data_IF_698280075774
#
_entry.id   IF_698280075774
#
_cell.length_a   1.000
_cell.length_b   1.000
_cell.length_c   1.000
_cell.angle_alpha   90.00
_cell.angle_beta   90.00
_cell.angle_gamma   90.00
#
_symmetry.space_group_name_H-M   'P 1'
#
loop_
_entity.id
_entity.type
_entity.pdbx_description
1 polymer ?
#
# COMPACT_ATOMS: atom_id res chain seq x y z
N UNK A 1 13.32 -19.15 16.26
CA UNK A 1 13.09 -18.79 15.71
C UNK A 1 11.53 -19.73 15.14
N UNK A 2 10.34 -19.53 15.53
CA UNK A 2 9.00 -20.57 14.77
C UNK A 2 9.19 -21.64 13.74
N UNK A 3 10.00 -20.86 12.65
CA UNK A 3 9.80 -21.32 11.34
C UNK A 3 11.18 -22.61 11.47
N UNK A 4 12.35 -21.82 11.69
CA UNK A 4 13.58 -23.25 12.34
C UNK A 4 12.65 -24.60 12.90
N UNK A 5 11.99 -24.16 14.14
CA UNK A 5 11.41 -25.27 15.32
C UNK A 5 10.08 -26.16 14.54
N UNK A 6 9.66 -25.31 13.49
CA UNK A 6 8.62 -26.14 12.64
C UNK A 6 9.00 -27.37 11.73
N UNK A 7 10.30 -26.61 10.56
CA UNK A 7 10.69 -27.07 9.93
C UNK A 7 11.88 -28.03 9.66
N UNK A 8 13.15 -27.42 10.31
CA UNK A 8 14.30 -27.83 9.99
C UNK A 8 14.25 -28.67 11.40
N UNK A 9 13.88 -28.28 13.05
CA UNK A 9 14.52 -28.82 14.22
C UNK A 9 14.24 -30.48 13.95
N UNK A 10 13.04 -30.55 14.02
CA UNK A 10 12.48 -32.54 13.35
C UNK A 10 13.64 -33.02 12.64
N UNK A 11 14.10 -32.20 11.26
CA UNK A 11 14.70 -33.23 10.11
C UNK A 11 16.61 -33.12 11.56
N UNK A 12 17.26 -31.98 11.53
CA UNK A 12 18.28 -32.25 12.51
C UNK A 12 18.11 -33.08 13.48
N UNK A 13 17.12 -33.25 14.06
CA UNK A 13 17.03 -33.62 14.98
C UNK A 13 17.78 -35.57 15.03
N UNK A 14 16.83 -36.13 13.76
CA UNK A 14 17.31 -37.16 13.37
C UNK A 14 18.73 -37.30 12.86
N UNK A 15 18.99 -36.60 12.29
CA UNK A 15 20.80 -36.25 12.05
C UNK A 15 21.85 -36.42 12.89
N UNK A 16 21.55 -35.11 13.64
CA UNK A 16 22.53 -34.92 15.01
C UNK A 16 22.94 -36.19 15.52
N UNK A 17 22.26 -37.21 16.19
CA UNK A 17 22.90 -38.57 16.55
C UNK A 17 23.42 -39.64 15.53
N UNK A 18 23.30 -39.14 14.57
CA UNK A 18 24.18 -39.95 13.21
C UNK A 18 25.47 -39.98 13.44
N UNK A 19 26.22 -40.54 14.14
CA UNK A 19 28.23 -40.30 13.68
C UNK A 19 28.29 -40.71 12.70
N UNK A 20 27.37 -41.44 11.68
CA UNK A 20 27.78 -41.93 10.23
C UNK A 20 27.29 -42.01 9.36
N UNK A 21 27.94 -40.91 7.92
CA UNK A 21 27.39 -41.04 6.64
C UNK A 21 26.08 -41.44 6.79
N UNK A 22 24.54 -40.50 6.37
CA UNK A 22 23.43 -40.95 5.93
C UNK A 22 23.67 -41.42 4.48
N UNK A 23 22.93 -42.34 3.99
CA UNK A 23 23.44 -42.67 2.59
C UNK A 23 21.38 -42.32 1.99
N UNK A 24 21.42 -41.77 1.11
CA UNK A 24 20.75 -41.60 0.21
C UNK A 24 20.33 -42.37 -1.20
N UNK A 25 19.29 -42.60 -0.97
CA UNK A 25 19.34 -44.21 -2.00
C UNK A 25 19.35 -43.24 -3.81
N UNK A 26 19.35 -43.95 -4.69
CA UNK A 26 19.82 -43.18 -6.33
C UNK A 26 18.08 -42.47 -6.66
N UNK A 27 16.86 -43.40 -6.17
CA UNK A 27 15.76 -42.97 -6.18
C UNK A 27 15.13 -41.68 -5.12
N UNK A 28 15.39 -42.34 -4.15
CA UNK A 28 15.06 -40.93 -3.15
C UNK A 28 16.29 -39.89 -3.58
N UNK A 29 17.09 -39.19 -4.04
CA UNK A 29 17.87 -38.02 -4.67
C UNK A 29 17.10 -37.01 -4.95
N UNK A 30 15.76 -37.48 -5.33
CA UNK A 30 15.10 -36.18 -6.45
C UNK A 30 14.01 -35.44 -4.84
N UNK A 31 13.40 -36.36 -4.21
CA UNK A 31 12.60 -36.13 -3.21
C UNK A 31 13.36 -35.35 -2.43
N UNK A 32 14.73 -35.47 -1.73
CA UNK A 32 15.44 -35.08 -0.80
C UNK A 32 15.93 -33.63 -1.16
N UNK A 33 16.15 -33.47 -2.49
CA UNK A 33 16.37 -32.16 -3.60
C UNK A 33 15.19 -31.60 -3.16
N UNK A 34 13.61 -32.08 -3.14
CA UNK A 34 12.70 -31.06 -3.09
C UNK A 34 12.46 -30.61 -2.09
N UNK A 35 12.46 -31.49 -0.70
CA UNK A 35 11.63 -31.41 0.59
C UNK A 35 12.92 -31.11 1.57
N UNK A 36 14.30 -31.77 1.85
CA UNK A 36 15.02 -31.64 2.36
C UNK A 36 16.11 -30.52 1.95
N UNK A 37 16.81 -30.73 1.27
CA UNK A 37 18.02 -29.49 0.01
C UNK A 37 17.22 -28.08 0.89
N UNK A 38 16.19 -27.75 0.39
CA UNK A 38 16.25 -26.33 0.23
C UNK A 38 16.11 -25.93 2.05
N UNK A 39 15.11 -26.75 2.82
CA UNK A 39 15.22 -26.15 4.40
C UNK A 39 17.02 -26.37 4.81
N UNK A 40 17.33 -27.05 4.40
CA UNK A 40 19.15 -26.95 4.64
C UNK A 40 19.67 -25.88 4.21
N UNK A 41 19.35 -26.02 3.23
CA UNK A 41 20.25 -24.25 2.63
C UNK A 41 19.64 -23.21 3.60
N UNK A 42 17.97 -22.83 3.65
CA UNK A 42 17.99 -21.84 4.75
C UNK A 42 18.33 -21.43 6.17
N UNK A 43 18.82 -22.76 6.48
CA UNK A 43 18.94 -23.06 8.28
C UNK A 43 20.41 -23.64 8.50
N UNK A 44 21.40 -23.55 7.12
CA UNK A 44 23.36 -24.31 7.77
C UNK A 44 23.81 -23.99 6.88
N UNK A 45 24.85 -23.72 6.96
CA UNK A 45 26.13 -23.33 6.42
C UNK A 45 26.43 -25.39 5.20
N UNK A 46 25.64 -25.29 3.57
CA UNK A 46 25.56 -26.28 3.41
C UNK A 46 27.02 -26.43 2.49
N UNK A 47 27.50 -27.06 2.76
CA UNK A 47 28.87 -27.51 1.45
C UNK A 47 28.51 -28.33 0.26
N UNK A 48 27.85 -28.42 -0.19
CA UNK A 48 27.44 -29.17 -1.33
C UNK A 48 28.12 -29.40 -2.69
N UNK A 49 28.54 -30.67 -3.00
CA UNK A 49 29.12 -30.68 -4.58
C UNK A 49 28.51 -30.28 -5.24
N UNK A 50 29.54 -29.51 -6.34
CA UNK A 50 28.83 -29.20 -7.43
C UNK A 50 27.82 -29.91 -8.58
N UNK A 51 28.06 -31.46 -8.32
CA UNK A 51 26.96 -32.42 -8.67
C UNK A 51 25.64 -32.65 -8.57
N UNK A 52 25.38 -31.96 -7.18
CA UNK A 52 24.10 -31.64 -6.28
C UNK A 52 23.35 -30.38 -6.87
N UNK A 53 24.31 -29.46 -7.20
CA UNK A 53 23.68 -28.02 -7.83
C UNK A 53 23.62 -28.33 -9.38
N UNK A 54 23.80 -29.16 -10.10
CA UNK A 54 23.75 -29.73 -11.17
C UNK A 54 22.36 -30.76 -11.05
N UNK A 55 22.15 -31.17 -9.84
CA UNK A 55 21.01 -32.32 -9.91
C UNK A 55 19.49 -31.16 -9.81
N UNK A 56 19.60 -30.35 -8.86
CA UNK A 56 18.49 -29.26 -7.82
C UNK A 56 19.36 -27.84 -8.15
N UNK A 57 19.34 -27.37 -9.01
CA UNK A 57 19.47 -25.98 -9.21
C UNK A 57 18.65 -24.78 -8.85
N UNK A 58 18.93 -23.88 -7.99
CA UNK A 58 18.41 -22.83 -7.12
C UNK A 58 17.32 -22.56 -7.92
N UNK A 59 16.01 -21.94 -7.74
CA UNK A 59 14.92 -21.41 -8.72
C UNK A 59 15.17 -19.80 -8.55
N UNK A 60 15.06 -19.34 -9.82
CA UNK A 60 14.52 -17.99 -9.82
C UNK A 60 13.69 -17.64 -10.37
N UNK A 61 12.96 -16.71 -9.89
CA UNK A 61 11.36 -16.07 -9.84
C UNK A 61 11.52 -15.16 -10.66
N UNK A 62 10.42 -14.80 -12.07
CA UNK A 62 10.00 -13.97 -12.46
C UNK A 62 8.37 -13.33 -12.62
N UNK A 63 8.20 -11.95 -12.25
CA UNK A 63 6.25 -11.71 -12.14
C UNK A 63 6.18 -10.75 -12.81
N UNK A 64 5.77 -11.15 -13.90
CA UNK A 64 5.16 -10.54 -14.67
C UNK A 64 3.87 -9.47 -14.58
N UNK A 65 3.33 -8.70 -13.74
CA UNK A 65 2.23 -7.35 -13.65
C UNK A 65 1.89 -6.98 -14.62
N UNK A 66 0.19 -7.23 -15.28
CA UNK A 66 -0.13 -6.76 -16.12
C UNK A 66 -1.93 -6.38 -16.03
N UNK A 67 -2.37 -5.24 -16.65
CA UNK A 67 -3.41 -5.17 -16.80
C UNK A 67 -4.49 -6.43 -17.95
N UNK A 68 -5.25 -7.02 -18.17
CA UNK A 68 -5.68 -7.61 -19.01
C UNK A 68 -7.53 -8.00 -19.14
N UNK A 69 -8.07 -7.13 -19.70
CA UNK A 69 -9.64 -7.85 -19.49
C UNK A 69 -10.40 -6.95 -18.39
N UNK A 70 -9.52 -5.78 -17.97
CA UNK A 70 -9.94 -5.35 -16.77
C UNK A 70 -9.56 -5.77 -15.43
N UNK A 71 -8.90 -6.95 -15.29
CA UNK A 71 -8.19 -7.43 -13.92
C UNK A 71 -6.78 -6.80 -14.03
N UNK A 72 -5.99 -6.49 -12.79
CA UNK A 72 -4.79 -6.77 -12.62
C UNK A 72 -3.98 -8.26 -11.95
N UNK A 73 -3.14 -8.91 -13.39
CA UNK A 73 -2.94 -10.23 -13.45
C UNK A 73 -1.14 -10.12 -13.03
N UNK A 74 -1.07 -11.02 -12.15
CA UNK A 74 0.19 -11.52 -11.94
C UNK A 74 0.45 -13.19 -12.52
N UNK A 75 1.37 -12.90 -13.26
CA UNK A 75 2.09 -14.39 -13.77
C UNK A 75 3.02 -14.46 -13.53
N UNK A 76 3.64 -15.91 -12.45
CA UNK A 76 5.17 -16.36 -12.17
C UNK A 76 5.54 -16.74 -12.97
N UNK A 77 6.56 -16.71 -13.43
CA UNK A 77 7.52 -18.10 -14.05
C UNK A 77 8.92 -18.35 -12.74
N UNK A 78 8.78 -19.49 -12.60
CA UNK A 78 10.01 -20.68 -12.25
C UNK A 78 11.03 -20.66 -13.24
N UNK A 79 12.48 -20.73 -12.99
CA UNK A 79 13.49 -20.73 -13.76
C UNK A 79 14.12 -21.87 -13.14
N UNK A 80 15.06 -22.94 -13.58
CA UNK A 80 15.70 -23.91 -13.13
C UNK A 80 16.66 -24.37 -14.03
N UNK A 81 17.70 -23.30 -14.10
CA UNK A 81 18.45 -23.81 -15.16
C UNK A 81 18.30 -22.88 -16.44
N UNK A 82 18.25 -24.04 -17.08
CA UNK A 82 18.01 -24.08 -18.91
C UNK A 82 16.36 -23.88 -18.98
N UNK A 83 15.49 -24.42 -17.77
CA UNK A 83 14.28 -25.08 -17.68
C UNK A 83 13.39 -24.15 -17.19
N UNK A 84 12.32 -23.73 -17.97
CA UNK A 84 10.71 -22.67 -17.37
C UNK A 84 9.98 -22.98 -17.78
N UNK A 85 8.89 -23.21 -16.55
CA UNK A 85 7.35 -22.54 -16.61
C UNK A 85 6.91 -21.66 -15.84
N UNK A 86 5.35 -21.98 -16.15
CA UNK A 86 4.61 -21.02 -15.69
C UNK A 86 3.96 -21.54 -14.36
N UNK A 87 4.31 -21.22 -12.81
CA UNK A 87 4.25 -21.79 -11.37
C UNK A 87 2.77 -22.40 -11.37
N UNK A 88 1.75 -21.61 -12.12
CA UNK A 88 -0.05 -22.09 -12.21
C UNK A 88 0.18 -23.53 -12.86
N UNK A 89 0.88 -23.51 -14.24
CA UNK A 89 0.47 -24.76 -14.85
C UNK A 89 1.37 -26.20 -14.06
N UNK A 90 1.80 -25.58 -13.21
CA UNK A 90 2.57 -27.28 -12.71
C UNK A 90 1.87 -27.54 -11.60
N UNK A 91 0.49 -27.39 -11.53
CA UNK A 91 -0.03 -28.07 -10.41
C UNK A 91 0.08 -27.53 -8.42
N UNK A 92 -0.78 -27.63 -7.72
CA UNK A 92 -0.29 -26.56 -6.54
C UNK A 92 1.02 -27.65 -5.93
N UNK A 93 1.81 -26.46 -5.13
CA UNK A 93 2.95 -27.41 -4.47
C UNK A 93 2.33 -28.58 -3.55
N UNK A 94 3.18 -29.35 -3.09
CA UNK A 94 2.42 -30.20 -2.58
C UNK A 94 1.89 -31.91 -2.46
N UNK A 95 1.57 -31.78 -4.25
CA UNK A 95 0.29 -32.57 -4.36
C UNK A 95 1.67 -33.85 -4.40
N UNK A 96 1.34 -34.72 -3.36
CA UNK A 96 2.02 -36.39 -2.84
C UNK A 96 2.01 -37.11 -4.50
N UNK A 97 0.95 -36.96 -5.14
CA UNK A 97 0.43 -37.82 -6.27
C UNK A 97 0.87 -37.35 -7.78
N UNK A 98 1.90 -36.35 -8.06
CA UNK A 98 2.77 -35.87 -8.87
C UNK A 98 3.93 -37.06 -9.05
N UNK A 99 3.59 -37.95 -10.31
CA UNK A 99 4.80 -38.55 -10.73
C UNK A 99 5.34 -37.46 -11.39
N UNK A 100 6.45 -37.64 -11.10
CA UNK A 100 7.80 -36.68 -12.05
C UNK A 100 7.56 -36.58 -13.77
N UNK A 101 7.16 -35.70 -14.02
CA UNK A 101 6.44 -35.71 -15.30
C UNK A 101 8.18 -36.19 -16.04
N UNK A 102 8.51 -36.85 -17.33
CA UNK A 102 9.78 -36.60 -18.01
C UNK A 102 10.41 -35.46 -18.52
N UNK A 103 10.86 -34.74 -18.06
CA UNK A 103 12.01 -33.53 -18.20
C UNK A 103 12.23 -32.24 -17.60
N UNK A 104 11.19 -32.82 -16.47
CA UNK A 104 11.11 -32.08 -15.54
C UNK A 104 11.97 -31.73 -14.29
N UNK A 105 12.87 -30.88 -13.79
CA UNK A 105 14.05 -31.02 -12.99
C UNK A 105 13.36 -31.14 -11.52
N UNK A 106 13.98 -31.39 -10.52
CA UNK A 106 13.81 -31.52 -9.70
C UNK A 106 13.52 -30.01 -9.00
N UNK A 107 12.08 -30.23 -8.10
CA UNK A 107 11.52 -28.63 -7.64
C UNK A 107 11.89 -28.20 -6.60
N UNK A 108 12.37 -26.80 -6.13
CA UNK A 108 12.06 -26.63 -4.93
C UNK A 108 10.49 -25.97 -4.45
N UNK A 109 10.08 -26.86 -4.18
CA UNK A 109 8.44 -26.48 -3.85
C UNK A 109 8.01 -25.54 -2.43
N UNK A 110 9.16 -25.65 -1.61
CA UNK A 110 9.30 -24.40 -0.86
C UNK A 110 9.19 -22.83 -0.96
N UNK A 111 10.66 -23.03 -1.91
CA UNK A 111 10.52 -21.59 -2.63
C UNK A 111 9.52 -21.04 -3.39
N UNK A 112 8.65 -22.07 -4.17
CA UNK A 112 7.61 -22.27 -4.79
C UNK A 112 6.50 -21.36 -4.23
N UNK A 113 6.53 -22.39 -3.21
CA UNK A 113 5.27 -21.95 -2.22
C UNK A 113 5.25 -20.63 -1.32
N UNK A 114 6.88 -20.48 -1.19
CA UNK A 114 6.96 -18.82 -0.60
C UNK A 114 6.60 -17.65 -1.17
N UNK A 115 6.66 -18.21 -2.98
CA UNK A 115 6.92 -16.96 -3.68
C UNK A 115 4.91 -17.04 -4.13
N UNK A 116 4.36 -18.43 -3.87
CA UNK A 116 2.76 -18.34 -4.19
C UNK A 116 2.31 -17.64 -3.13
N UNK A 117 2.61 -17.96 -1.71
CA UNK A 117 1.72 -17.04 -0.53
C UNK A 117 1.81 -15.99 -0.17
N UNK A 118 3.05 -15.32 -0.69
CA UNK A 118 3.44 -13.82 -0.65
C UNK A 118 2.58 -13.48 -1.89
N UNK A 119 2.15 -13.47 -3.39
CA UNK A 119 1.77 -13.53 -4.13
C UNK A 119 0.07 -13.42 -3.80
N UNK A 120 -0.23 -14.10 -2.84
CA UNK A 120 -1.61 -14.19 -2.39
C UNK A 120 -1.85 -13.66 -1.06
N UNK A 121 -1.25 -12.88 -0.53
CA UNK A 121 -1.10 -11.40 0.33
C UNK A 121 -1.93 -10.16 -0.96
N UNK A 122 -1.39 -10.31 -2.11
CA UNK A 122 -1.67 -8.64 -2.69
C UNK A 122 -3.05 -9.59 -3.74
N UNK A 123 -2.89 -10.55 -4.19
CA UNK A 123 -3.75 -11.04 -5.42
C UNK A 123 -5.13 -12.32 -4.71
N UNK A 124 -5.83 -12.44 -5.50
CA UNK A 124 -6.89 -13.33 -5.24
C UNK A 124 -6.63 -14.39 -6.52
N UNK A 125 -7.06 -15.27 -6.21
CA UNK A 125 -6.75 -16.97 -6.68
C UNK A 125 -7.67 -16.90 -8.04
N UNK A 126 -7.78 -16.58 -9.19
CA UNK A 126 -8.72 -16.43 -10.37
C UNK A 126 -8.59 -17.59 -11.43
N UNK A 127 -9.71 -18.25 -11.33
CA UNK A 127 -9.13 -19.10 -12.80
C UNK A 127 -7.90 -19.95 -13.08
N UNK A 128 -7.04 -20.45 -11.98
CA UNK A 128 -5.82 -21.07 -12.56
C UNK A 128 -4.43 -19.97 -12.60
N UNK A 129 -4.79 -18.79 -12.07
CA UNK A 129 -3.93 -17.57 -11.65
C UNK A 129 -4.14 -16.67 -10.82
N UNK A 130 -3.05 -15.55 -10.46
CA UNK A 130 -3.47 -14.34 -9.68
C UNK A 130 -3.91 -13.60 -10.53
N UNK A 131 -5.28 -12.55 -9.68
CA UNK A 131 -5.58 -11.62 -10.18
C UNK A 131 -6.58 -11.00 -9.09
N UNK A 132 -6.64 -9.26 -9.38
CA UNK A 132 -7.95 -8.73 -8.86
C UNK A 132 -8.62 -7.82 -9.58
N UNK A 133 -9.57 -7.44 -9.53
CA UNK A 133 -10.27 -6.03 -10.37
C UNK A 133 -9.57 -5.34 -10.80
N UNK A 134 -9.29 -4.60 -11.50
CA UNK A 134 -8.74 -3.01 -11.86
C UNK A 134 -9.37 -2.02 -11.21
N UNK A 135 -10.46 -2.03 -11.09
CA UNK A 135 -11.20 -1.39 -10.20
C UNK A 135 -11.50 -1.36 -8.56
N UNK A 136 -10.46 -2.49 -8.19
CA UNK A 136 -10.69 -2.50 -6.92
C UNK A 136 -9.25 -1.57 -6.58
N UNK A 137 -9.57 -0.31 -5.89
CA UNK A 137 -8.56 0.78 -5.58
C UNK A 137 -7.95 0.57 -4.44
N UNK A 138 -8.67 -0.86 -3.41
CA UNK A 138 -7.77 -0.63 -2.31
C UNK A 138 -6.85 -1.84 -2.03
N UNK A 139 -6.64 -3.49 -3.49
CA UNK A 139 -5.99 -4.27 -3.81
C UNK A 139 -5.00 -3.42 -4.68
N UNK A 140 -5.27 -2.56 -5.41
CA UNK A 140 -4.37 -1.73 -6.30
C UNK A 140 -3.13 -1.04 -5.35
N UNK A 141 -3.40 0.17 -4.37
CA UNK A 141 -2.55 0.48 -3.42
C UNK A 141 -2.09 0.10 -2.96
N UNK A 142 -2.50 -1.66 -2.31
CA UNK A 142 -1.69 -2.42 -1.27
C UNK A 142 -0.29 -2.90 -2.12
N UNK A 143 -1.04 -3.15 -3.21
CA UNK A 143 0.24 -3.59 -4.77
C UNK A 143 0.95 -3.02 -4.34
N UNK A 144 0.68 -1.56 -4.92
CA UNK A 144 2.36 -0.23 -5.05
C UNK A 144 2.50 0.07 -4.51
N UNK A 145 2.23 0.00 -3.07
CA UNK A 145 3.00 0.23 -1.78
C UNK A 145 4.16 -0.28 -0.97
N UNK A 146 3.10 -1.70 -0.99
CA UNK A 146 3.95 -2.93 0.11
C UNK A 146 4.00 -3.82 -1.17
N UNK A 147 3.25 -4.55 -1.62
CA UNK A 147 3.28 -5.79 -2.91
C UNK A 147 4.48 -5.74 -3.63
N UNK A 148 4.91 -4.83 -4.42
CA UNK A 148 6.01 -4.57 -5.43
C UNK A 148 6.86 -4.84 -4.47
N UNK A 149 7.25 -4.02 -3.34
CA UNK A 149 8.78 -4.36 -2.45
C UNK A 149 8.80 -5.86 -2.23
N UNK A 150 7.71 -6.68 -1.84
CA UNK A 150 7.84 -7.77 -1.08
C UNK A 150 7.82 -9.12 -2.11
N UNK A 151 7.49 -8.91 -3.14
CA UNK A 151 7.86 -9.82 -4.35
C UNK A 151 9.16 -9.39 -4.88
N UNK A 152 9.72 -8.41 -5.42
CA UNK A 152 10.91 -7.82 -5.71
C UNK A 152 12.05 -8.79 -4.84
N UNK A 153 11.48 -8.64 -3.06
CA UNK A 153 13.09 -9.67 -2.92
C UNK A 153 12.63 -10.86 -3.16
N UNK A 154 11.35 -11.75 -3.78
CA UNK A 154 11.60 -13.19 -4.05
C UNK A 154 12.18 -13.18 -5.50
N UNK A 155 11.91 -12.68 -6.63
CA UNK A 155 12.59 -12.48 -7.73
C UNK A 155 12.27 -10.83 -8.53
N UNK A 156 12.18 -11.32 -10.02
CA UNK A 156 12.42 -10.03 -11.07
C UNK A 156 10.90 -9.68 -10.74
N UNK A 157 10.36 -8.35 -10.97
CA UNK A 157 9.00 -7.72 -11.46
C UNK A 157 9.19 -6.63 -12.29
N UNK A 158 8.23 -7.22 -13.24
CA UNK A 158 8.28 -6.48 -14.50
C UNK A 158 6.52 -5.84 -15.00
N UNK A 159 6.58 -4.91 -14.29
CA UNK A 159 5.39 -4.48 -14.70
C UNK A 159 4.86 -3.96 -16.47
N UNK A 160 3.36 -3.90 -16.42
CA UNK A 160 3.00 -3.51 -17.83
C UNK A 160 3.27 -2.03 -17.71
N UNK A 161 3.36 -1.47 -19.01
CA UNK A 161 3.54 0.59 -19.49
C UNK A 161 2.00 0.93 -18.45
N UNK A 162 1.18 0.52 -18.54
CA UNK A 162 -0.06 0.80 -18.05
C UNK A 162 -0.33 1.06 -16.17
N UNK A 163 1.07 -0.02 -15.30
CA UNK A 163 0.77 0.18 -13.86
C UNK A 163 2.45 1.00 -13.90
N UNK A 164 2.76 1.30 -15.07
CA UNK A 164 4.02 1.87 -14.51
C UNK A 164 3.35 3.89 -14.82
N UNK A 165 2.73 4.08 -15.10
CA UNK A 165 2.41 5.27 -15.48
C UNK A 165 1.31 5.72 -13.81
N UNK A 166 1.17 4.95 -12.80
CA UNK A 166 -0.22 5.14 -11.61
C UNK A 166 0.95 5.14 -10.72
N UNK A 167 0.98 6.52 -9.94
CA UNK A 167 2.00 7.05 -9.80
C UNK A 167 1.49 6.96 -7.74
N UNK A 168 1.88 6.43 -7.26
CA UNK A 168 1.46 6.61 -5.50
C UNK A 168 2.24 8.14 -4.87
N UNK A 169 1.25 8.97 -4.69
CA UNK A 169 1.73 10.23 -4.11
C UNK A 169 1.85 10.76 -2.97
N UNK A 170 2.56 11.15 -2.18
CA UNK A 170 2.26 11.95 -0.76
C UNK A 170 0.57 12.59 -0.58
N UNK A 171 0.07 12.80 0.61
CA UNK A 171 -0.63 13.66 0.39
C UNK A 171 -0.78 15.31 0.13
N UNK A 172 -1.46 15.72 -0.78
CA UNK A 172 -1.43 17.30 -0.74
C UNK A 172 -1.49 17.96 0.51
N UNK A 173 -0.65 19.26 0.44
CA UNK A 173 -0.97 20.48 1.44
C UNK A 173 -1.97 20.89 1.27
N UNK A 174 -2.71 21.23 2.23
CA UNK A 174 -4.13 21.84 1.83
C UNK A 174 -3.87 23.01 2.41
N UNK A 175 -4.46 24.11 1.84
CA UNK A 175 -4.76 25.43 2.50
C UNK A 175 -5.86 26.39 2.40
N UNK A 176 -6.32 26.90 3.71
CA UNK A 176 -7.41 27.97 3.48
C UNK A 176 -6.86 29.40 3.25
N UNK A 177 -8.04 29.54 2.35
CA UNK A 177 -7.79 31.11 2.25
C UNK A 177 -9.13 31.51 3.10
N UNK A 178 -8.78 32.70 4.00
CA UNK A 178 -9.74 33.81 4.42
C UNK A 178 -10.02 35.19 4.29
N UNK A 179 -10.20 35.39 3.44
CA UNK A 179 -10.73 37.32 2.87
C UNK A 179 -11.62 37.78 3.65
N UNK A 180 -11.71 38.95 4.17
CA UNK A 180 -12.75 40.06 4.26
C UNK A 180 -12.82 40.54 3.13
N UNK A 181 -14.48 40.79 2.88
CA UNK A 181 -14.69 42.05 2.08
C UNK A 181 -16.09 42.18 2.26
N UNK A 182 -16.40 43.56 1.92
CA UNK A 182 -17.43 44.58 2.15
C UNK A 182 -18.94 43.93 3.14
N UNK A 183 -17.98 43.49 4.54
CA UNK A 183 -18.54 42.96 5.67
C UNK A 183 -19.23 41.56 5.87
N UNK A 184 -18.19 40.84 4.82
CA UNK A 184 -18.35 39.08 4.40
C UNK A 184 -16.99 38.67 5.10
N UNK A 185 -16.94 37.44 5.29
CA UNK A 185 -16.19 36.66 5.16
C UNK A 185 -15.91 35.59 4.34
N UNK A 186 -14.91 35.48 3.37
CA UNK A 186 -15.36 34.43 2.84
C UNK A 186 -14.11 33.21 2.97
N UNK A 187 -14.35 31.76 2.66
CA UNK A 187 -13.63 30.98 3.41
C UNK A 187 -13.71 30.02 2.08
N UNK A 188 -11.76 29.84 1.75
CA UNK A 188 -12.30 29.01 0.47
C UNK A 188 -10.96 27.67 0.94
N UNK A 189 -11.08 26.53 0.41
CA UNK A 189 -10.41 25.50 0.40
C UNK A 189 -9.58 24.93 -0.86
N UNK A 190 -8.43 25.15 -0.59
CA UNK A 190 -7.60 24.46 -1.77
C UNK A 190 -6.33 23.66 -1.49
N UNK A 191 -5.67 22.91 -2.59
CA UNK A 191 -4.58 22.43 -2.03
C UNK A 191 -3.75 22.27 -3.21
N UNK A 192 -2.39 22.45 -3.12
CA UNK A 192 -1.18 22.94 -3.85
C UNK A 192 -1.20 21.29 -4.57
N UNK A 193 -1.11 21.54 -6.06
CA UNK A 193 -0.99 20.43 -7.03
C UNK A 193 -2.15 19.58 -6.95
N UNK A 194 -3.13 19.51 -6.80
CA UNK A 194 -4.90 19.24 -7.09
C UNK A 194 -5.32 19.88 -7.82
N UNK A 195 -6.19 19.19 -8.71
CA UNK A 195 -7.29 20.21 -9.45
C UNK A 195 -8.49 20.26 -8.55
N UNK A 196 -9.06 21.63 -8.51
CA UNK A 196 -10.45 21.27 -7.69
C UNK A 196 -11.40 19.77 -7.60
N UNK A 197 -11.55 19.50 -9.00
CA UNK A 197 -11.90 18.13 -9.36
C UNK A 197 -11.35 16.89 -8.81
N UNK A 198 -9.68 16.74 -8.73
CA UNK A 198 -9.08 15.82 -7.93
C UNK A 198 -9.20 16.44 -6.25
N UNK A 199 -9.39 17.63 -5.60
CA UNK A 199 -9.62 17.90 -4.34
C UNK A 199 -11.10 17.12 -3.93
N UNK A 200 -12.10 17.48 -5.06
CA UNK A 200 -13.19 16.39 -4.28
C UNK A 200 -13.45 15.50 -3.93
N UNK A 201 -12.81 14.71 -4.73
CA UNK A 201 -12.56 13.48 -4.88
C UNK A 201 -11.24 12.93 -3.57
N UNK A 202 -10.47 13.93 -3.19
CA UNK A 202 -10.20 13.26 -2.05
C UNK A 202 -10.46 13.57 -0.58
N UNK A 203 -11.65 14.83 -0.84
CA UNK A 203 -12.72 14.81 0.30
C UNK A 203 -13.53 13.77 0.48
N UNK A 204 -14.08 13.61 -0.77
CA UNK A 204 -15.42 12.40 -0.55
C UNK A 204 -15.01 10.81 -0.26
N UNK A 205 -13.15 10.77 -0.78
CA UNK A 205 -12.81 9.70 -0.41
C UNK A 205 -12.64 9.50 1.12
N UNK A 206 -11.85 10.76 2.15
CA UNK A 206 -12.02 10.88 3.30
C UNK A 206 -13.32 10.28 4.19
N UNK A 207 -14.91 11.10 3.32
CA UNK A 207 -15.89 10.98 3.90
C UNK A 207 -16.33 9.17 4.15
N UNK A 208 -16.11 8.83 2.87
CA UNK A 208 -16.07 7.51 2.83
C UNK A 208 -15.42 6.40 3.57
N UNK A 209 -14.00 6.90 4.43
CA UNK A 209 -13.46 6.39 5.60
C UNK A 209 -12.19 5.37 4.75
N UNK A 210 -12.33 6.00 3.34
CA UNK A 210 -10.72 5.18 2.40
C UNK A 210 -9.47 5.84 3.08
N UNK A 211 -8.44 4.91 3.17
CA UNK A 211 -7.25 5.54 3.31
C UNK A 211 -6.41 6.22 2.42
N UNK A 212 -6.95 6.47 1.07
CA UNK A 212 -6.29 6.63 -0.20
C UNK A 212 -7.36 7.13 -1.38
N UNK A 213 -7.21 8.33 -2.00
CA UNK A 213 -8.09 8.37 -3.39
C UNK A 213 -7.78 8.22 -4.24
N UNK A 214 -8.10 7.21 -5.47
CA UNK A 214 -8.12 7.91 -6.64
C UNK A 214 -8.15 8.65 -7.71
N UNK A 215 -7.25 9.70 -7.91
CA UNK A 215 -7.53 10.90 -8.65
C UNK A 215 -8.21 10.74 -10.43
N UNK A 216 -8.66 11.74 -11.22
CA UNK A 216 -8.78 11.48 -12.36
C UNK A 216 -7.81 10.94 -13.13
N UNK A 217 -6.60 11.66 -13.10
CA UNK A 217 -5.35 10.94 -13.60
C UNK A 217 -5.08 9.32 -13.37
N UNK A 218 -5.56 8.77 -12.44
CA UNK A 218 -5.08 7.29 -12.15
C UNK A 218 -4.66 7.54 -10.63
N UNK A 219 -3.47 8.29 -10.69
CA UNK A 219 -2.74 8.23 -9.33
C UNK A 219 -3.76 8.18 -8.13
N UNK A 220 -2.63 7.19 -7.52
CA UNK A 220 -3.22 7.75 -5.65
C UNK A 220 -2.69 8.60 -4.91
N UNK A 221 -3.24 8.76 -4.09
CA UNK A 221 -3.18 10.02 -2.50
C UNK A 221 -3.66 9.51 -1.33
N UNK A 222 -2.57 9.21 -0.80
CA UNK A 222 -2.88 8.65 0.59
C UNK A 222 -3.29 9.96 1.40
N UNK A 223 -4.51 9.60 2.11
CA UNK A 223 -4.98 10.53 3.22
C UNK A 223 -4.43 10.81 4.31
N UNK A 224 -4.38 12.28 4.82
CA UNK A 224 -3.76 12.43 5.91
C UNK A 224 -4.38 13.38 7.15
N UNK A 225 -3.75 13.82 8.37
CA UNK A 225 -4.24 14.79 9.21
C UNK A 225 -4.95 16.48 8.13
N UNK A 226 -4.54 16.44 6.81
CA UNK A 226 -5.03 17.64 6.57
C UNK A 226 -6.79 17.23 5.94
N UNK A 227 -6.60 16.57 5.56
CA UNK A 227 -8.08 15.81 5.26
C UNK A 227 -9.11 16.01 6.36
N UNK A 228 -8.77 15.51 7.42
CA UNK A 228 -9.59 15.48 9.07
C UNK A 228 -9.71 16.90 9.34
N UNK A 229 -8.78 17.53 9.07
CA UNK A 229 -8.84 19.06 9.49
C UNK A 229 -9.60 19.74 8.69
N UNK A 230 -9.76 19.40 7.33
CA UNK A 230 -10.59 20.20 6.57
C UNK A 230 -11.71 19.71 6.82
N UNK A 231 -12.30 18.79 7.23
CA UNK A 231 -13.79 17.97 7.15
C UNK A 231 -14.05 18.88 8.82
N UNK A 232 -13.11 18.58 9.68
CA UNK A 232 -13.27 19.64 10.84
C UNK A 232 -13.94 20.66 10.82
N UNK A 233 -13.12 21.92 9.92
CA UNK A 233 -13.14 22.97 9.95
C UNK A 233 -14.85 23.50 9.35
N UNK A 234 -15.39 22.85 8.05
CA UNK A 234 -16.36 22.59 7.54
C UNK A 234 -17.14 22.31 8.26
N UNK A 235 -17.64 21.49 8.90
CA UNK A 235 -18.32 20.82 10.53
C UNK A 235 -18.82 21.71 11.67
N UNK A 236 -17.60 22.66 11.74
CA UNK A 236 -17.61 23.76 12.67
C UNK A 236 -18.12 24.94 12.02
N UNK A 237 -18.33 24.69 10.69
CA UNK A 237 -18.82 26.17 10.06
C UNK A 237 -20.33 25.51 9.88
N UNK A 238 -20.59 24.49 9.66
CA UNK A 238 -22.08 24.05 9.04
C UNK A 238 -21.79 23.96 7.93
N UNK A 239 -21.43 23.21 6.98
CA UNK A 239 -21.37 23.10 5.78
C UNK A 239 -20.76 21.90 5.10
N UNK A 240 -21.08 21.58 3.90
CA UNK A 240 -20.23 20.33 3.50
C UNK A 240 -19.13 20.73 3.04
N UNK A 241 -17.81 19.56 3.19
CA UNK A 241 -16.01 20.03 2.81
C UNK A 241 -15.81 20.69 1.64
N UNK A 242 -17.37 19.87 0.30
CA UNK A 242 -16.78 20.31 -0.80
C UNK A 242 -17.62 21.65 -1.03
N UNK A 243 -17.98 21.97 -0.26
CA UNK A 243 -19.28 23.80 -0.47
C UNK A 243 -17.75 24.54 -0.25
N UNK A 244 -16.36 24.15 0.45
CA UNK A 244 -15.59 25.06 0.89
C UNK A 244 -14.59 25.01 -0.51
N UNK A 245 -14.52 24.07 -1.63
CA UNK A 245 -13.65 24.67 -2.93
C UNK A 245 -14.67 25.81 -3.65
N UNK A 246 -15.70 25.83 -3.40
CA UNK A 246 -16.51 27.21 -4.28
C UNK A 246 -16.02 28.16 -3.45
N UNK A 247 -15.76 27.81 -2.14
CA UNK A 247 -15.92 29.60 -1.48
C UNK A 247 -17.35 29.43 -0.48
N UNK A 248 -17.34 29.65 0.70
CA UNK A 248 -18.22 29.97 1.64
C UNK A 248 -18.16 31.01 2.16
N UNK A 249 -19.74 32.10 2.14
CA UNK A 249 -19.17 33.38 2.60
C UNK A 249 -20.30 33.06 3.70
N UNK A 250 -19.51 34.05 5.11
CA UNK A 250 -19.78 34.05 6.31
C UNK A 250 -20.26 36.00 6.47
N UNK A 251 -20.58 36.01 7.97
CA UNK A 251 -20.58 37.24 8.28
C UNK A 251 -19.24 37.74 8.65
N UNK A 252 -18.74 39.13 8.58
CA UNK A 252 -17.42 39.16 9.57
C UNK A 252 -17.18 39.33 10.97
N UNK A 253 -18.42 39.37 11.67
CA UNK A 253 -18.41 38.78 12.87
C UNK A 253 -17.83 37.22 13.40
N UNK A 254 -18.57 36.24 12.29
CA UNK A 254 -17.03 34.94 12.35
C UNK A 254 -15.89 34.88 12.33
N UNK A 255 -15.31 36.06 12.16
CA UNK A 255 -13.42 35.73 11.71
C UNK A 255 -12.76 35.70 12.94
N UNK A 256 -13.16 36.13 14.23
CA UNK A 256 -12.38 35.52 15.51
C UNK A 256 -12.65 34.30 15.36
N UNK A 257 -13.83 33.62 15.28
CA UNK A 257 -14.14 31.89 15.53
C UNK A 257 -13.48 31.69 14.14
N UNK A 258 -13.40 31.58 13.44
CA UNK A 258 -12.95 31.25 12.00
C UNK A 258 -11.00 31.02 12.50
N UNK A 259 -10.52 32.45 12.53
CA UNK A 259 -8.90 32.27 13.01
C UNK A 259 -9.12 31.42 14.36
N UNK A 260 -9.65 31.31 15.45
CA UNK A 260 -9.29 29.94 16.13
C UNK A 260 -9.50 28.62 15.78
N UNK A 261 -10.63 28.59 15.23
CA UNK A 261 -10.54 27.22 14.51
C UNK A 261 -8.44 26.98 13.27
N UNK A 262 -8.97 28.00 12.63
CA UNK A 262 -7.58 27.64 11.74
C UNK A 262 -6.21 27.38 13.20
N UNK A 263 -6.21 28.48 13.66
CA UNK A 263 -5.19 27.98 14.98
C UNK A 263 -5.04 26.64 15.45
N UNK A 264 -6.24 25.50 15.59
CA UNK A 264 -5.77 24.45 15.90
C UNK A 264 -6.22 23.44 14.82
N UNK A 265 -6.61 23.71 13.67
CA UNK A 265 -5.56 22.64 12.54
C UNK A 265 -4.23 23.41 12.30
N UNK A 266 -3.47 23.06 12.61
CA UNK A 266 -2.02 22.50 11.67
C UNK A 266 -1.92 22.30 10.82
N UNK A 267 -2.29 21.59 10.38
CA UNK A 267 -1.81 20.39 9.19
C UNK A 267 -3.00 21.39 7.81
N UNK A 268 -3.68 22.74 7.92
CA UNK A 268 -3.94 23.22 6.86
C UNK A 268 -3.31 24.68 7.04
N UNK A 269 -2.90 25.16 5.83
CA UNK A 269 -1.77 25.94 5.37
C UNK A 269 -3.14 27.48 5.67
N UNK A 270 -3.26 28.41 6.54
CA UNK A 270 -3.97 29.37 6.45
C UNK A 270 -3.63 30.32 6.20
N UNK A 271 -4.30 30.81 4.97
CA UNK A 271 -3.71 32.26 4.50
C UNK A 271 -4.86 33.23 4.86
N UNK A 272 -4.27 34.22 5.31
CA UNK A 272 -4.89 35.43 6.06
C UNK A 272 -4.56 36.56 5.28
N UNK A 273 -6.02 37.16 4.42
CA UNK A 273 -5.36 38.79 4.14
C UNK A 273 -5.92 39.76 5.16
N UNK A 274 -4.93 40.80 4.47
CA UNK A 274 -4.86 42.15 5.78
C UNK A 274 -5.95 42.76 6.15
N UNK A 275 -7.40 42.11 5.52
CA UNK A 275 -8.67 43.03 6.01
C UNK A 275 -9.27 42.07 7.29
N UNK A 276 -8.72 40.80 6.83
CA UNK A 276 -9.29 39.83 8.00
C UNK A 276 -8.63 39.81 9.18
N UNK A 277 -7.05 39.82 8.87
CA UNK A 277 -6.22 40.34 10.24
C UNK A 277 -6.26 41.40 11.23
N UNK A 278 -7.06 42.54 10.44
CA UNK A 278 -7.32 43.65 11.09
C UNK A 278 -8.75 43.86 11.80
N UNK A 279 -9.51 42.36 11.10
CA UNK A 279 -10.91 42.41 11.60
C UNK A 279 -10.84 41.68 12.67
N UNK A 280 -9.78 40.84 12.81
CA UNK A 280 -9.27 39.79 14.06
C UNK A 280 -8.82 40.84 15.76
N UNK A 281 -8.27 41.63 14.90
CA UNK A 281 -7.72 42.80 16.29
C UNK A 281 -8.62 43.68 16.50
N UNK A 282 -9.54 44.21 16.02
CA UNK A 282 -10.54 44.98 15.99
C UNK A 282 -11.94 44.35 16.87
N UNK A 283 -12.08 42.79 16.76
CA UNK A 283 -13.08 42.14 17.16
C UNK A 283 -12.39 41.40 18.96
N UNK A 284 -10.93 41.30 19.31
CA UNK A 284 -10.34 40.71 20.31
C UNK A 284 -9.99 42.14 21.12
N UNK A 285 -10.09 43.14 20.34
CA UNK A 285 -9.92 44.51 21.22
C UNK A 285 -11.43 44.68 21.65
N UNK A 286 -12.66 44.57 21.25
CA UNK A 286 -13.57 44.57 22.09
C UNK A 286 -13.81 43.78 22.59
N UNK A 287 -13.82 41.92 22.91
CA UNK A 287 -14.12 41.23 23.57
C UNK A 287 -13.30 41.86 25.25
N UNK A 288 -12.35 42.23 25.20
CA UNK A 288 -11.70 42.87 26.01
C UNK A 288 -12.27 44.23 26.97
N UNK A 289 -13.02 45.18 26.11
CA UNK A 289 -13.55 45.94 26.72
C UNK A 289 -14.39 45.74 27.83
N UNK A 290 -14.26 46.37 28.99
CA UNK A 290 -15.02 46.00 30.20
C UNK A 290 -16.62 47.06 29.79
N UNK A 291 -18.01 46.52 29.73
CA UNK A 291 -19.02 46.79 29.53
C UNK A 291 -19.37 47.37 30.79
N UNK A 292 -19.32 48.73 31.55
CA UNK A 292 -19.90 49.00 32.90
C UNK A 292 -21.70 48.92 32.22
N UNK A 293 -22.50 48.31 32.82
CA UNK A 293 -24.01 48.45 32.39
C UNK A 293 -24.21 50.06 33.29
N UNK A 294 -24.79 51.54 32.54
CA UNK A 294 -25.28 51.90 33.26
C UNK A 294 -26.21 51.71 34.62
N UNK A 295 -26.01 52.05 35.66
CA UNK A 295 -27.08 51.85 36.94
C UNK A 295 -28.40 52.35 36.68
N UNK A 296 -28.62 52.52 35.58
CA UNK A 296 -30.21 53.65 35.33
C UNK A 296 -30.78 52.00 33.99
N UNK A 297 -31.17 50.89 34.84
CA UNK A 297 -31.57 50.53 34.31
C UNK A 297 -32.98 49.72 35.07
#
# INVERSE_FOLDING_TARGET
>A
DTAFAQHAAPFLSHLLPCRTPVHIAADQVGEFCRMALPILRDYTDLTAPAALDAVAPEPSFAMAIGVDDGLVTCKITVTYGDWSADLFSLGAPGSLFEEQRPGVPPRDEVAEFRVMDTAALYFDFYEGGLAFEERDDESLFCLLTEGLAALSELGEVMLSDRLRQISVRPAPKLSVRATVKSNLLDVELGASGLSAADLAIYLDSYKRHQTFARLTSGDIVRLDEGARAAFGLAEDLGVDAVDLLDGVSLPASSTLFVDSMLARAPALEADRDAAFRRTVERLDTLGKMDFTVPASL
#
